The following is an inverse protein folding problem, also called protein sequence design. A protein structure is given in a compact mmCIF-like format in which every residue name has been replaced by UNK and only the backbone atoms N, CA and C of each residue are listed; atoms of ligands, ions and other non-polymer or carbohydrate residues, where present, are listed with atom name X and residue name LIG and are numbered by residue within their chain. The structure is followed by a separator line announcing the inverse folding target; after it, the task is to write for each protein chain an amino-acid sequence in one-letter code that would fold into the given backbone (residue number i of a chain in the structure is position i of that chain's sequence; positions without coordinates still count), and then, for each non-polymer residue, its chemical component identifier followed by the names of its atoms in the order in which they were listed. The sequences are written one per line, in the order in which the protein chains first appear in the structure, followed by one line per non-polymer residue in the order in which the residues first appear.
data_IF_576875905763
#
_entry.id   IF_576875905763
#
_cell.length_a   1.000
_cell.length_b   1.000
_cell.length_c   1.000
_cell.angle_alpha   90.00
_cell.angle_beta   90.00
_cell.angle_gamma   90.00
#
_symmetry.space_group_name_H-M   'P 1'
#
loop_
_entity.id
_entity.type
_entity.pdbx_description
1 polymer ?
#
# COMPACT_ATOMS: atom_id res chain seq x y z
N UNK A 1 27.14 -22.21 13.35
CA UNK A 1 27.23 -20.96 13.93
C UNK A 1 26.24 -19.94 14.62
N UNK A 2 25.68 -19.30 13.73
CA UNK A 2 24.37 -18.45 14.27
C UNK A 2 23.26 -18.84 15.25
N UNK A 3 23.26 -20.14 14.69
CA UNK A 3 21.59 -20.47 16.03
C UNK A 3 22.50 -20.58 17.40
N UNK A 4 23.65 -20.94 17.17
CA UNK A 4 24.06 -20.91 19.45
C UNK A 4 23.97 -19.49 19.61
N UNK A 5 24.75 -19.21 18.86
CA UNK A 5 24.92 -17.31 19.25
C UNK A 5 22.92 -16.74 19.62
N UNK A 6 21.99 -17.13 18.83
CA UNK A 6 20.79 -16.89 19.75
C UNK A 6 20.62 -17.55 20.48
N UNK A 7 21.04 -18.48 20.98
CA UNK A 7 20.43 -19.20 22.27
C UNK A 7 21.39 -18.61 23.49
N UNK A 8 22.56 -18.25 23.18
CA UNK A 8 23.41 -17.87 24.14
C UNK A 8 22.76 -16.04 24.35
N UNK A 9 22.24 -15.82 23.81
CA UNK A 9 21.92 -14.30 23.85
C UNK A 9 20.08 -14.05 24.81
N UNK A 10 19.46 -15.21 25.58
CA UNK A 10 18.47 -15.44 25.67
C UNK A 10 17.20 -14.50 25.08
N UNK A 11 17.62 -14.39 23.72
CA UNK A 11 16.31 -14.95 22.65
C UNK A 11 15.83 -15.87 22.12
N UNK A 12 15.93 -17.12 22.80
CA UNK A 12 15.31 -18.09 22.00
C UNK A 12 13.67 -18.09 22.31
N UNK A 13 13.54 -18.29 21.43
CA UNK A 13 11.85 -18.18 21.72
C UNK A 13 11.15 -19.63 22.57
N UNK A 14 11.48 -20.63 22.58
CA UNK A 14 11.31 -21.64 23.46
C UNK A 14 11.75 -21.11 24.92
N UNK A 15 13.39 -20.16 25.08
CA UNK A 15 13.32 -20.00 26.61
C UNK A 15 12.52 -18.97 27.29
N UNK A 16 11.84 -17.95 26.29
CA UNK A 16 11.05 -16.97 26.64
C UNK A 16 9.47 -17.79 27.13
N UNK A 17 9.04 -19.05 26.11
CA UNK A 17 8.07 -19.79 26.72
C UNK A 17 8.11 -20.46 27.83
N UNK A 18 9.43 -20.71 27.81
CA UNK A 18 9.78 -21.35 29.76
C UNK A 18 9.70 -20.32 30.71
N UNK A 19 10.11 -19.74 30.76
CA UNK A 19 10.04 -18.26 31.31
C UNK A 19 8.55 -17.79 31.89
N UNK A 20 7.82 -17.86 30.81
CA UNK A 20 6.12 -17.53 30.88
C UNK A 20 5.13 -18.33 31.85
N UNK A 21 5.77 -19.47 31.06
CA UNK A 21 5.43 -21.05 31.95
C UNK A 21 5.62 -21.26 33.51
N UNK A 22 6.90 -20.97 33.59
CA UNK A 22 7.90 -20.72 35.23
C UNK A 22 7.09 -19.58 35.63
N UNK A 23 6.68 -18.33 35.05
CA UNK A 23 5.79 -17.05 35.96
C UNK A 23 4.67 -17.35 35.79
N UNK A 24 3.90 -17.93 34.78
CA UNK A 24 2.35 -18.79 35.39
C UNK A 24 2.36 -19.86 36.17
N UNK A 25 2.96 -20.70 36.57
CA UNK A 25 2.94 -21.39 37.19
C UNK A 25 3.07 -20.46 38.82
N UNK A 26 4.30 -19.86 39.27
CA UNK A 26 4.75 -18.89 40.35
C UNK A 26 3.35 -18.02 40.76
N UNK A 27 2.47 -17.78 40.09
CA UNK A 27 1.52 -16.54 39.85
C UNK A 27 0.56 -17.82 40.87
N UNK A 28 -0.26 -19.20 39.61
CA UNK A 28 -0.68 -19.89 40.50
C UNK A 28 -0.71 -20.19 41.86
N UNK A 29 0.79 -20.40 42.06
CA UNK A 29 1.26 -21.12 43.50
C UNK A 29 0.87 -19.70 44.19
N UNK A 30 1.53 -18.21 44.16
CA UNK A 30 1.03 -17.04 44.94
C UNK A 30 -0.48 -17.23 45.30
N UNK A 31 -1.46 -17.81 44.22
CA UNK A 31 -2.53 -17.71 44.43
C UNK A 31 -3.41 -18.92 45.69
N UNK A 32 -2.96 -19.80 45.42
CA UNK A 32 -2.99 -21.10 46.12
C UNK A 32 -2.74 -20.80 47.51
N UNK A 33 -1.13 -19.94 47.72
CA UNK A 33 -0.55 -20.24 49.00
C UNK A 33 -1.64 -18.62 49.64
N UNK A 34 -2.22 -17.56 49.03
CA UNK A 34 -2.84 -16.87 49.51
C UNK A 34 -4.09 -17.23 50.43
N UNK A 35 -4.85 -18.66 49.26
CA UNK A 35 -6.07 -18.64 49.42
C UNK A 35 -5.68 -19.68 50.72
N UNK A 36 -4.83 -20.46 50.91
CA UNK A 36 -4.12 -20.89 51.94
C UNK A 36 -3.81 -19.87 53.35
N UNK A 37 -3.23 -19.30 53.06
CA UNK A 37 -3.62 -17.77 54.48
C UNK A 37 -4.78 -17.21 54.77
N UNK A 38 -5.44 -17.17 54.00
CA UNK A 38 -6.79 -16.73 54.11
C UNK A 38 -7.69 -17.71 55.19
N UNK A 39 -7.44 -18.82 54.67
CA UNK A 39 -8.14 -20.29 55.51
C UNK A 39 -7.72 -20.08 56.66
N UNK A 40 -6.46 -20.12 57.07
CA UNK A 40 -5.78 -20.13 58.06
C UNK A 40 -5.79 -18.97 58.93
N UNK A 41 -6.64 -17.89 58.76
CA UNK A 41 -7.19 -16.05 59.25
C UNK A 41 -8.57 -16.75 59.45
N UNK A 42 -9.20 -16.51 60.45
CA UNK A 42 -10.57 -16.78 61.11
C UNK A 42 -11.60 -15.60 60.44
N UNK A 43 -11.21 -14.71 59.61
CA UNK A 43 -11.69 -13.71 59.36
C UNK A 43 -12.29 -13.96 57.52
N UNK A 44 -13.60 -13.82 57.38
CA UNK A 44 -14.37 -14.38 56.01
C UNK A 44 -14.33 -12.99 55.34
N UNK A 45 -13.16 -11.73 55.78
CA UNK A 45 -13.08 -10.63 55.00
C UNK A 45 -11.62 -11.07 53.95
N UNK A 46 -11.00 -11.67 54.53
CA UNK A 46 -9.78 -12.35 54.05
C UNK A 46 -10.09 -13.17 52.52
N UNK A 47 -10.91 -14.35 53.21
CA UNK A 47 -11.54 -15.24 51.96
C UNK A 47 -11.88 -14.37 50.71
N UNK A 48 -12.88 -13.33 51.15
CA UNK A 48 -13.39 -12.50 49.90
C UNK A 48 -12.80 -11.86 48.65
N UNK A 49 -11.42 -11.40 49.72
CA UNK A 49 -10.12 -10.76 49.07
C UNK A 49 -9.98 -11.72 47.94
N UNK A 50 -9.54 -12.73 48.79
CA UNK A 50 -9.22 -13.59 47.58
C UNK A 50 -9.20 -14.46 46.58
N UNK A 51 -10.72 -14.08 46.81
CA UNK A 51 -12.05 -14.63 45.62
C UNK A 51 -11.85 -13.40 44.52
N UNK A 52 -12.16 -12.37 45.18
CA UNK A 52 -12.03 -10.49 44.67
C UNK A 52 -10.59 -11.11 43.56
N UNK A 53 -9.75 -11.32 43.89
CA UNK A 53 -8.56 -10.79 43.66
C UNK A 53 -8.07 -12.34 42.58
N UNK A 54 -8.58 -13.44 42.45
CA UNK A 54 -8.95 -15.10 41.66
C UNK A 54 -9.18 -14.00 40.70
N UNK A 55 -10.86 -13.39 40.51
CA UNK A 55 -12.04 -13.24 39.82
C UNK A 55 -11.32 -11.93 39.22
N UNK A 56 -10.51 -10.96 39.72
CA UNK A 56 -9.65 -9.86 38.94
C UNK A 56 -8.46 -10.24 37.81
N UNK A 57 -8.44 -11.51 38.68
CA UNK A 57 -6.88 -12.40 37.67
C UNK A 57 -7.49 -12.53 36.05
N UNK A 58 -8.98 -13.83 36.62
CA UNK A 58 -9.64 -13.86 35.35
C UNK A 58 -10.07 -12.90 34.27
N UNK A 59 -10.49 -11.90 35.10
CA UNK A 59 -11.10 -10.94 33.94
C UNK A 59 -9.77 -10.04 33.39
N UNK A 60 -8.47 -9.91 34.18
CA UNK A 60 -7.10 -9.40 32.98
C UNK A 60 -6.87 -10.54 32.00
N UNK A 61 -7.39 -11.64 32.42
CA UNK A 61 -6.42 -12.58 31.43
C UNK A 61 -7.79 -12.14 30.25
N UNK A 62 -8.59 -12.42 30.22
CA UNK A 62 -9.45 -12.32 29.54
C UNK A 62 -9.58 -10.90 28.51
N UNK A 63 -9.10 -9.47 29.17
CA UNK A 63 -9.04 -8.41 28.83
C UNK A 63 -7.48 -8.31 27.98
N UNK A 64 -6.73 -9.20 28.51
CA UNK A 64 -5.27 -9.36 27.61
C UNK A 64 -5.42 -10.26 26.12
N UNK A 65 -6.39 -11.19 26.46
CA UNK A 65 -6.92 -12.14 24.97
C UNK A 65 -7.32 -11.03 23.98
N UNK A 66 -8.33 -10.25 24.46
CA UNK A 66 -9.42 -9.46 23.51
C UNK A 66 -8.81 -8.37 22.86
N UNK A 67 -7.79 -7.88 23.50
CA UNK A 67 -6.37 -6.65 23.68
C UNK A 67 -5.61 -7.62 22.68
N UNK A 68 -4.97 -8.67 22.54
CA UNK A 68 -3.96 -9.51 21.23
C UNK A 68 -4.67 -9.70 20.38
N UNK A 69 -6.35 -10.06 20.29
CA UNK A 69 -6.95 -10.23 18.98
C UNK A 69 -7.24 -8.84 18.46
N UNK A 70 -7.30 -7.82 19.31
CA UNK A 70 -7.89 -6.42 18.41
C UNK A 70 -6.70 -6.09 17.68
N UNK A 71 -5.08 -6.37 18.41
CA UNK A 71 -3.74 -6.14 17.94
C UNK A 71 -3.88 -6.55 16.65
N UNK A 72 -4.17 -8.00 16.35
CA UNK A 72 -3.87 -8.92 15.44
C UNK A 72 -4.56 -8.41 14.03
N UNK A 73 -6.37 -7.19 14.40
CA UNK A 73 -7.11 -7.80 13.54
C UNK A 73 -6.80 -6.43 13.10
N UNK A 74 -5.80 -5.49 13.95
CA UNK A 74 -5.60 -4.15 13.54
C UNK A 74 -4.10 -4.34 12.62
N UNK A 75 -3.28 -5.10 13.24
CA UNK A 75 -2.11 -5.50 12.07
C UNK A 75 -2.45 -6.11 10.64
N UNK A 76 -3.34 -6.61 10.62
CA UNK A 76 -4.24 -7.24 9.20
C UNK A 76 -4.58 -5.98 8.51
N UNK A 77 -5.56 -5.38 8.64
CA UNK A 77 -5.78 -4.13 8.16
C UNK A 77 -4.85 -2.99 8.05
N UNK A 78 -3.65 -2.97 8.57
CA UNK A 78 -2.79 -1.86 8.06
C UNK A 78 -1.84 -3.25 7.26
N UNK A 79 -1.83 -4.23 6.87
CA UNK A 79 -1.27 -5.16 6.14
C UNK A 79 -2.16 -4.68 4.52
N UNK A 80 -3.26 -4.72 4.66
CA UNK A 80 -4.43 -4.97 3.33
C UNK A 80 -4.52 -3.26 3.29
N UNK A 81 -4.22 -2.42 3.77
CA UNK A 81 -4.14 -0.72 3.68
C UNK A 81 -2.70 -0.67 3.07
N UNK A 82 -1.50 -1.28 3.20
CA UNK A 82 -0.42 -1.33 2.64
C UNK A 82 -0.47 -2.11 1.31
N UNK A 83 -0.94 -2.80 0.99
CA UNK A 83 -1.19 -3.64 -0.04
C UNK A 83 -1.86 -3.00 -0.90
N UNK A 84 -2.90 -2.29 -0.77
CA UNK A 84 -4.14 -1.35 -1.67
C UNK A 84 -3.27 -0.26 -2.20
N UNK A 85 -2.58 0.33 -1.26
CA UNK A 85 -1.67 1.43 -1.39
C UNK A 85 -0.13 1.10 -2.91
N UNK A 86 -0.05 -0.23 -2.66
CA UNK A 86 0.78 -0.69 -3.19
C UNK A 86 0.11 -0.63 -4.86
N UNK A 87 -0.97 -1.31 -4.75
CA UNK A 87 -2.30 -1.12 -5.99
C UNK A 87 -2.20 -0.14 -6.58
N UNK A 88 -2.52 0.82 -5.81
CA UNK A 88 -3.00 2.42 -6.34
C UNK A 88 -1.57 2.66 -6.81
N UNK A 89 -0.26 2.75 -6.18
CA UNK A 89 0.87 3.44 -6.77
C UNK A 89 1.24 2.66 -8.02
N UNK A 90 0.74 0.95 -7.80
CA UNK A 90 0.84 0.68 -9.72
C UNK A 90 0.43 0.71 -10.65
N UNK A 91 -1.05 1.52 -10.40
CA UNK A 91 -2.24 2.05 -11.20
C UNK A 91 -1.75 3.22 -11.51
N UNK A 92 -1.16 4.03 -10.87
CA UNK A 92 -0.79 5.73 -11.03
C UNK A 92 0.56 4.94 -11.80
N UNK A 93 1.77 4.76 -11.47
CA UNK A 93 2.93 4.03 -12.68
C UNK A 93 2.31 3.89 -13.35
N UNK A 94 1.97 3.07 -14.15
CA UNK A 94 0.95 2.73 -15.26
C UNK A 94 0.53 3.56 -15.94
N UNK A 95 -0.10 5.05 -15.63
CA UNK A 95 -1.14 6.15 -16.19
C UNK A 95 -2.37 5.32 -15.85
N UNK A 96 -2.76 4.54 -15.40
CA UNK A 96 -4.44 3.89 -15.77
C UNK A 96 -5.50 5.11 -15.05
N UNK A 97 -4.86 6.47 -14.50
CA UNK A 97 -5.49 7.51 -14.44
C UNK A 97 -5.45 8.37 -15.35
N UNK A 98 -4.67 8.15 -16.18
CA UNK A 98 -4.90 8.87 -17.47
C UNK A 98 -6.27 8.97 -18.25
N UNK A 99 -6.66 10.45 -19.15
CA UNK A 99 -7.77 10.02 -19.63
C UNK A 99 -8.15 9.23 -21.02
N UNK A 100 -6.69 8.84 -21.75
CA UNK A 100 -6.54 8.17 -22.42
C UNK A 100 -7.14 6.08 -21.92
N UNK A 101 -7.21 5.91 -20.90
CA UNK A 101 -7.14 5.01 -20.11
C UNK A 101 -8.45 4.67 -19.88
N UNK A 102 -9.03 3.50 -20.70
CA UNK A 102 -10.58 3.36 -20.10
C UNK A 102 -10.66 1.87 -19.78
N UNK A 103 -11.43 1.44 -18.68
CA UNK A 103 -11.83 -0.05 -18.59
C UNK A 103 -13.16 0.08 -18.89
N UNK A 104 -13.76 -1.21 -20.19
CA UNK A 104 -14.95 -1.44 -20.63
C UNK A 104 -15.62 -1.94 -19.57
N UNK A 105 -15.16 -2.88 -18.55
CA UNK A 105 -15.46 -3.83 -17.77
C UNK A 105 -15.15 -3.04 -16.38
N UNK A 106 -15.78 -2.18 -15.98
CA UNK A 106 -15.05 -1.41 -14.34
C UNK A 106 -16.02 -1.98 -13.38
N UNK A 107 -16.94 -2.44 -13.74
CA UNK A 107 -18.01 -3.25 -12.98
C UNK A 107 -17.63 -4.05 -12.38
N UNK A 108 -16.71 -5.54 -12.93
CA UNK A 108 -15.90 -6.79 -12.81
C UNK A 108 -14.51 -6.01 -11.79
N UNK A 109 -14.06 -4.81 -12.12
CA UNK A 109 -12.62 -4.82 -11.08
C UNK A 109 -13.35 -3.87 -9.76
N UNK A 110 -14.74 -3.68 -9.64
CA UNK A 110 -15.02 -3.02 -8.58
C UNK A 110 -15.72 -4.04 -7.27
N UNK A 111 -16.10 -5.19 -8.33
CA UNK A 111 -16.49 -6.19 -8.00
C UNK A 111 -15.13 -7.01 -6.75
N UNK A 112 -14.41 -7.27 -7.85
CA UNK A 112 -13.02 -8.20 -7.06
C UNK A 112 -12.25 -6.73 -5.94
N UNK A 113 -11.92 -5.40 -5.90
CA UNK A 113 -12.05 -4.65 -5.30
C UNK A 113 -12.31 -4.68 -4.13
N UNK A 114 -13.90 -5.20 -4.22
CA UNK A 114 -15.04 -5.37 -2.75
C UNK A 114 -14.77 -6.50 -2.34
N UNK A 115 -14.22 -7.56 -3.14
CA UNK A 115 -13.86 -9.03 -2.65
C UNK A 115 -12.45 -9.12 -1.79
N UNK A 116 -11.80 -8.10 -2.13
CA UNK A 116 -10.55 -7.87 -1.45
C UNK A 116 -10.21 -7.13 -0.23
N UNK A 117 -11.31 -6.32 -0.40
CA UNK A 117 -11.67 -5.57 0.65
C UNK A 117 -12.21 -6.33 2.02
N UNK A 118 -12.96 -7.19 1.56
CA UNK A 118 -13.41 -8.29 2.92
C UNK A 118 -12.54 -9.35 2.74
N UNK A 119 -11.49 -9.31 2.32
CA UNK A 119 -10.68 -10.53 2.37
C UNK A 119 -10.80 -11.88 1.47
N UNK A 120 -11.39 -11.42 0.88
CA UNK A 120 -11.66 -12.55 -0.08
C UNK A 120 -10.62 -12.59 -1.45
N UNK A 121 -10.15 -12.05 -1.78
CA UNK A 121 -9.52 -11.90 -3.00
C UNK A 121 -8.11 -10.78 -2.60
N UNK A 122 -7.00 -11.32 -3.18
CA UNK A 122 -5.27 -10.89 -2.86
C UNK A 122 -5.16 -9.83 -3.92
N UNK A 123 -4.31 -9.09 -3.07
CA UNK A 123 -3.65 -7.98 -4.22
C UNK A 123 -3.28 -8.12 -5.09
N UNK A 124 -2.76 -9.54 -6.01
CA UNK A 124 -2.55 -9.71 -6.83
C UNK A 124 -3.25 -10.10 -7.51
N UNK A 125 -4.50 -10.98 -7.62
CA UNK A 125 -5.53 -10.69 -8.37
C UNK A 125 -6.19 -9.66 -8.63
N UNK A 126 -6.58 -8.55 -7.73
CA UNK A 126 -6.91 -7.39 -7.85
C UNK A 126 -6.16 -7.15 -9.30
N UNK A 127 -5.21 -7.04 -8.78
CA UNK A 127 -3.83 -6.40 -9.77
C UNK A 127 -4.04 -6.97 -11.20
N UNK A 128 -3.76 -8.03 -11.65
CA UNK A 128 -3.99 -8.76 -12.57
C UNK A 128 -5.33 -8.31 -13.05
N UNK A 129 -6.81 -8.63 -12.40
CA UNK A 129 -7.57 -8.26 -13.36
C UNK A 129 -7.82 -6.41 -13.80
N UNK A 130 -7.51 -5.25 -12.97
CA UNK A 130 -7.21 -4.33 -13.22
C UNK A 130 -6.37 -4.56 -14.86
N UNK A 131 -5.25 -4.90 -14.70
CA UNK A 131 -4.33 -5.45 -15.99
C UNK A 131 -4.91 -5.85 -17.41
N UNK A 132 -5.68 -6.92 -17.17
CA UNK A 132 -6.81 -7.56 -18.11
C UNK A 132 -7.52 -6.76 -18.42
N UNK A 133 -8.33 -5.88 -17.31
CA UNK A 133 -9.29 -4.89 -18.53
C UNK A 133 -9.05 -3.66 -18.88
N UNK A 134 -7.92 -3.35 -18.65
CA UNK A 134 -7.60 -2.21 -19.16
C UNK A 134 -6.95 -2.06 -20.65
N UNK A 135 -7.47 -0.91 -21.09
CA UNK A 135 -7.13 -0.40 -22.54
C UNK A 135 -7.12 0.80 -22.93
N UNK A 136 -6.04 1.24 -23.53
CA UNK A 136 -5.84 2.50 -24.21
C UNK A 136 -6.37 2.83 -25.30
N UNK A 137 -7.32 4.16 -25.24
CA UNK A 137 -7.95 4.74 -26.49
C UNK A 137 -6.63 5.26 -26.82
N UNK A 138 -5.98 4.80 -28.19
CA UNK A 138 -5.87 5.23 -29.45
C UNK A 138 -6.38 6.53 -29.57
N UNK A 139 -6.26 7.66 -29.95
CA UNK A 139 -6.64 8.74 -30.12
C UNK A 139 -5.57 8.67 -31.76
N UNK A 140 -6.02 7.97 -33.04
CA UNK A 140 -5.96 8.51 -34.23
C UNK A 140 -5.50 9.75 -34.03
N UNK A 141 -4.14 10.36 -34.08
CA UNK A 141 -3.81 12.02 -34.48
C UNK A 141 -4.33 11.50 -35.86
N UNK A 142 -5.12 12.04 -36.77
CA UNK A 142 -5.33 12.78 -38.15
C UNK A 142 -4.19 12.77 -38.63
N UNK A 143 -3.49 12.46 -39.61
CA UNK A 143 -1.79 13.20 -39.50
C UNK A 143 -2.40 14.36 -40.76
N UNK A 144 -3.71 14.67 -40.73
CA UNK A 144 -4.15 15.71 -41.84
C UNK A 144 -4.78 16.71 -41.21
N UNK A 145 -4.87 16.72 -39.70
CA UNK A 145 -4.66 17.92 -38.96
C UNK A 145 -3.02 19.15 -39.13
N UNK A 146 -3.13 19.17 -40.65
CA UNK A 146 -2.28 20.47 -40.95
C UNK A 146 -1.11 19.49 -42.00
N UNK A 147 -1.96 18.87 -42.64
CA UNK A 147 -1.70 18.46 -44.22
C UNK A 147 -2.77 18.71 -45.10
N UNK A 148 -3.15 19.82 -44.59
CA UNK A 148 -4.48 20.47 -45.59
C UNK A 148 -3.26 21.18 -46.66
N UNK A 149 -3.39 20.41 -47.43
CA UNK A 149 -2.33 21.59 -48.75
C UNK A 149 -2.91 23.20 -48.68
N UNK A 150 -1.92 24.10 -48.56
CA UNK A 150 -2.59 25.26 -48.89
C UNK A 150 -2.62 25.58 -50.27
N UNK A 151 -3.96 25.16 -50.58
CA UNK A 151 -4.83 25.61 -51.82
C UNK A 151 -4.49 27.33 -52.10
N UNK A 152 -3.55 27.56 -52.38
CA UNK A 152 -3.69 29.12 -53.10
C UNK A 152 -4.93 29.18 -54.05
N UNK A 153 -5.29 29.63 -54.44
CA UNK A 153 -6.05 30.08 -55.57
C UNK A 153 -5.61 30.83 -56.42
N UNK A 154 -5.57 29.55 -57.63
CA UNK A 154 -3.97 30.67 -58.80
C UNK A 154 -2.38 30.42 -58.91
N UNK A 155 -2.21 29.51 -60.11
CA UNK A 155 -1.01 29.77 -61.05
C UNK A 155 0.41 29.48 -60.14
N UNK A 156 0.77 28.28 -60.74
CA UNK A 156 1.58 27.75 -60.98
C UNK A 156 3.48 28.04 -60.05
N UNK A 157 4.07 26.89 -60.24
CA UNK A 157 5.47 26.42 -59.53
C UNK A 157 5.33 25.71 -58.40
N UNK A 158 5.95 24.23 -58.67
CA UNK A 158 6.19 23.13 -57.90
C UNK A 158 7.78 24.00 -57.55
N UNK A 159 8.18 24.00 -55.61
CA UNK A 159 8.98 24.06 -55.15
C UNK A 159 10.07 23.19 -55.72
N UNK A 160 10.43 23.24 -56.07
CA UNK A 160 11.71 22.44 -56.22
C UNK A 160 12.85 22.21 -55.07
N UNK A 161 12.97 21.54 -54.22
CA UNK A 161 14.04 21.21 -53.38
C UNK A 161 15.43 21.26 -54.55
N UNK A 162 16.47 22.49 -54.33
CA UNK A 162 17.79 21.86 -54.78
C UNK A 162 18.59 20.50 -53.93
N UNK A 163 18.63 19.56 -54.78
CA UNK A 163 19.12 18.31 -55.03
C UNK A 163 20.37 18.66 -54.84
N UNK A 164 21.51 18.73 -54.42
CA UNK A 164 23.11 18.41 -54.69
C UNK A 164 23.07 17.31 -55.01
N UNK A 165 23.58 16.07 -55.55
CA UNK A 165 24.28 15.35 -56.07
C UNK A 165 25.61 14.65 -55.09
N UNK A 166 25.74 13.42 -54.68
CA UNK A 166 26.78 13.14 -53.87
C UNK A 166 27.11 13.19 -52.62
N UNK A 167 27.42 12.35 -51.98
CA UNK A 167 28.77 11.38 -51.29
C UNK A 167 28.64 11.57 -49.64
N UNK A 168 28.77 10.13 -49.56
CA UNK A 168 29.49 10.22 -48.28
C UNK A 168 29.11 10.42 -46.76
N UNK A 169 29.12 9.18 -45.85
CA UNK A 169 29.66 9.77 -44.25
C UNK A 169 28.34 9.53 -43.34
N UNK A 170 28.58 8.57 -42.96
CA UNK A 170 28.11 8.39 -41.55
C UNK A 170 28.95 9.44 -40.53
N UNK A 171 28.11 9.99 -39.58
CA UNK A 171 28.76 10.87 -38.63
C UNK A 171 27.38 11.15 -37.43
N UNK A 172 27.96 10.46 -36.72
CA UNK A 172 26.87 10.67 -35.40
C UNK A 172 26.96 11.88 -34.44
N UNK A 173 25.44 12.60 -34.15
CA UNK A 173 25.94 14.06 -33.82
C UNK A 173 26.52 14.09 -31.95
N UNK A 174 27.94 14.99 -32.26
CA UNK A 174 28.32 15.02 -30.64
C UNK A 174 27.73 16.10 -30.35
N UNK A 175 27.06 15.75 -28.67
CA UNK A 175 26.54 17.21 -27.95
C UNK A 175 27.64 17.91 -27.76
N UNK A 176 27.49 19.13 -27.60
CA UNK A 176 27.90 20.10 -26.26
C UNK A 176 27.21 20.44 -25.39
N UNK A 177 26.90 20.51 -24.16
CA UNK A 177 26.51 20.99 -23.28
C UNK A 177 26.44 22.36 -23.46
N UNK A 178 25.18 22.71 -22.33
CA UNK A 178 25.17 24.17 -21.41
C UNK A 178 23.67 24.10 -21.04
N UNK A 179 23.56 24.23 -19.29
CA UNK A 179 22.63 24.53 -18.45
C UNK A 179 21.51 25.50 -18.83
N UNK A 180 20.46 25.54 -18.58
CA UNK A 180 19.72 26.87 -18.25
C UNK A 180 18.42 26.38 -17.59
N UNK A 181 18.66 26.78 -15.95
CA UNK A 181 16.90 26.47 -14.97
C UNK A 181 16.41 28.07 -15.57
N UNK A 182 14.97 28.00 -15.39
CA UNK A 182 14.63 29.18 -15.08
C UNK A 182 13.39 30.00 -15.55
N UNK A 183 12.15 29.79 -15.41
CA UNK A 183 11.23 31.61 -15.18
C UNK A 183 10.32 31.34 -16.12
N UNK A 184 9.04 31.92 -15.77
CA UNK A 184 7.71 32.65 -15.82
C UNK A 184 6.55 31.96 -16.45
N UNK A 185 5.84 31.71 -15.52
CA UNK A 185 4.45 31.29 -16.52
C UNK A 185 3.39 31.85 -14.96
N UNK A 186 3.78 33.23 -15.16
CA UNK A 186 2.31 33.92 -15.03
C UNK A 186 1.35 33.74 -14.87
N UNK A 187 0.24 34.12 -14.63
CA UNK A 187 -1.28 33.91 -15.28
C UNK A 187 -2.63 32.96 -13.99
N UNK A 188 -3.28 33.42 -13.86
CA UNK A 188 -3.75 34.66 -13.52
C UNK A 188 -5.49 34.64 -13.61
N UNK A 189 -5.79 34.51 -12.03
CA UNK A 189 -6.73 34.25 -11.29
C UNK A 189 -7.69 35.21 -12.22
N UNK A 190 -8.87 34.64 -12.49
CA UNK A 190 -10.31 35.17 -12.75
C UNK A 190 -11.40 34.53 -11.82
N UNK A 191 -11.72 35.67 -10.73
CA UNK A 191 -12.43 35.46 -9.63
C UNK A 191 -13.83 35.80 -10.21
N UNK A 192 -14.73 35.11 -10.41
CA UNK A 192 -16.55 35.93 -10.88
C UNK A 192 -16.76 34.84 -11.67
N UNK A 193 -18.00 33.71 -10.20
CA UNK A 193 -19.07 34.94 -9.36
C UNK A 193 -20.06 33.75 -9.96
N UNK A 194 -21.36 33.74 -9.02
CA UNK A 194 -22.43 33.42 -9.21
C UNK A 194 -23.24 32.77 -7.89
N UNK A 195 -23.66 33.22 -6.72
CA UNK A 195 -24.72 32.76 -5.82
C UNK A 195 -25.49 31.39 -6.77
#
# INVERSE_FOLDING_TARGET
AEKQAQYAAGEDERLRQCIDLIAAELKRDTLISLRRHAEATRGQRDDAIVVDLARLDREKDLLDEELKNHKRMYERRLERLRELEEVRRKFKQNRYDDIHSSFPNGQLVGSILGEFLRGLATSGELWTTIQRNQRYRRRGSNPTFGSGGLGFPGGGKVWRMPGSSRGGGWRIPKFPGGGGFGGGGGGGFHTGGGF
#
